data_IF_123032990494
#
_entry.id   IF_123032990494
#
_cell.length_a   1.000
_cell.length_b   1.000
_cell.length_c   1.000
_cell.angle_alpha   90.00
_cell.angle_beta   90.00
_cell.angle_gamma   90.00
#
_symmetry.space_group_name_H-M   'P 1'
#
loop_
_entity.id
_entity.type
_entity.pdbx_description
1 polymer ?
#
# COMPACT_ATOMS: atom_id res chain seq x y z
N UNK A 1 -14.84 -17.51 25.45
CA UNK A 1 -14.91 -15.97 24.95
C UNK A 1 -13.95 -15.57 24.14
N UNK A 2 -13.22 -16.76 23.38
CA UNK A 2 -11.57 -16.24 22.53
C UNK A 2 -11.88 -16.16 21.31
N UNK A 3 -12.86 -17.04 20.37
CA UNK A 3 -12.88 -16.81 18.94
C UNK A 3 -13.59 -15.67 18.22
N UNK A 4 -14.69 -15.58 18.91
CA UNK A 4 -15.36 -14.22 18.03
C UNK A 4 -14.15 -12.90 17.84
N UNK A 5 -13.47 -12.62 19.55
CA UNK A 5 -13.38 -11.23 19.29
C UNK A 5 -11.58 -11.02 18.53
N UNK A 6 -11.34 -12.55 18.56
CA UNK A 6 -9.74 -12.74 17.21
C UNK A 6 -10.68 -12.83 16.19
N UNK A 7 -11.66 -13.20 15.56
CA UNK A 7 -12.16 -13.15 14.35
C UNK A 7 -12.50 -11.82 13.92
N UNK A 8 -13.41 -10.67 15.27
CA UNK A 8 -13.45 -9.57 14.69
C UNK A 8 -12.17 -8.91 14.33
N UNK A 9 -11.07 -9.17 15.22
CA UNK A 9 -10.29 -8.16 15.07
C UNK A 9 -9.15 -8.58 13.74
N UNK A 10 -9.24 -9.63 13.20
CA UNK A 10 -8.56 -10.02 11.61
C UNK A 10 -9.85 -9.40 10.88
N UNK A 11 -10.67 -9.69 11.24
CA UNK A 11 -12.00 -8.75 9.79
C UNK A 11 -11.48 -7.73 9.89
N UNK A 12 -10.82 -6.77 10.64
CA UNK A 12 -10.53 -5.15 10.39
C UNK A 12 -9.79 -5.19 9.31
N UNK A 13 -10.24 -4.65 8.61
CA UNK A 13 -9.50 -3.91 7.27
C UNK A 13 -8.23 -2.66 7.81
N UNK A 14 -7.33 -3.49 7.76
CA UNK A 14 -6.02 -2.53 7.92
C UNK A 14 -5.98 -2.25 6.73
N UNK A 15 -5.96 -0.52 6.91
CA UNK A 15 -5.92 0.48 6.27
C UNK A 15 -4.49 -0.02 5.51
N UNK A 16 -4.09 -0.18 4.72
CA UNK A 16 -2.61 -0.53 3.78
C UNK A 16 -1.92 0.84 3.97
N UNK A 17 -0.93 1.10 5.10
CA UNK A 17 -0.24 1.80 5.43
C UNK A 17 0.65 2.64 4.11
N UNK A 18 0.89 3.78 3.94
CA UNK A 18 1.50 4.66 2.83
C UNK A 18 3.02 4.86 3.17
N UNK A 19 3.46 4.49 4.11
CA UNK A 19 4.58 4.46 5.06
C UNK A 19 5.22 2.92 3.77
N UNK A 20 5.85 3.20 2.83
CA UNK A 20 6.03 2.28 2.05
C UNK A 20 7.69 1.60 2.11
N UNK A 21 8.95 3.14 2.67
CA UNK A 21 9.97 2.64 3.50
C UNK A 21 10.16 2.20 4.80
N UNK A 22 9.07 2.56 5.72
CA UNK A 22 9.10 1.91 7.20
C UNK A 22 9.76 2.93 8.00
N UNK A 23 9.71 3.97 7.61
CA UNK A 23 10.39 4.69 7.72
C UNK A 23 9.85 5.66 8.91
N UNK A 24 8.83 5.45 9.28
CA UNK A 24 7.94 6.35 10.77
C UNK A 24 7.27 7.60 9.75
N UNK A 25 7.92 7.94 8.44
CA UNK A 25 7.04 9.42 8.19
C UNK A 25 6.28 8.83 7.07
N UNK A 26 5.23 9.77 6.61
CA UNK A 26 4.58 9.72 4.86
C UNK A 26 5.32 10.82 4.41
N UNK A 27 5.98 10.82 3.28
CA UNK A 27 6.65 11.78 2.99
C UNK A 27 6.93 11.47 1.31
N UNK A 28 7.57 12.48 0.68
CA UNK A 28 8.22 12.15 -1.04
C UNK A 28 8.40 11.18 -1.41
N UNK A 29 9.70 10.58 0.11
CA UNK A 29 10.00 9.39 -0.34
C UNK A 29 9.56 7.99 -0.42
N UNK A 30 8.08 8.15 -0.11
CA UNK A 30 6.88 6.74 -0.34
C UNK A 30 6.04 7.10 -1.72
N UNK A 31 5.84 8.13 -2.00
CA UNK A 31 5.50 8.82 -3.02
C UNK A 31 6.74 8.59 -4.34
N UNK A 32 7.80 8.79 -4.29
CA UNK A 32 9.02 8.03 -4.91
C UNK A 32 9.32 6.49 -4.80
N UNK A 33 8.46 5.58 -4.25
CA UNK A 33 8.76 4.51 -4.29
C UNK A 33 7.29 3.79 -4.85
N UNK A 34 6.06 4.61 -4.53
CA UNK A 34 4.82 4.33 -5.84
C UNK A 34 5.50 4.56 -6.81
N UNK A 35 5.49 5.90 -7.46
CA UNK A 35 6.38 6.19 -8.73
C UNK A 35 7.34 4.81 -9.57
N UNK A 36 8.53 4.36 -8.64
CA UNK A 36 9.21 3.34 -8.98
C UNK A 36 8.37 2.32 -9.67
N UNK A 37 7.22 1.67 -8.95
CA UNK A 37 6.81 0.75 -9.36
C UNK A 37 5.52 1.27 -10.43
N UNK A 38 5.52 2.12 -10.81
CA UNK A 38 4.29 2.13 -11.46
C UNK A 38 3.89 1.87 -13.19
N UNK A 39 3.11 1.42 -13.34
CA UNK A 39 2.53 0.71 -14.51
C UNK A 39 2.99 -1.00 -14.24
N UNK A 40 3.20 -1.47 -13.04
CA UNK A 40 3.35 -2.43 -12.75
C UNK A 40 1.93 -3.42 -12.48
N UNK A 41 1.54 -4.75 -12.90
CA UNK A 41 0.33 -5.44 -12.27
C UNK A 41 0.29 -6.85 -12.15
N UNK A 42 0.24 -7.53 -11.61
CA UNK A 42 0.07 -9.16 -10.60
C UNK A 42 0.49 -9.92 -11.67
N UNK A 43 0.63 -9.88 -12.67
CA UNK A 43 1.30 -10.99 -13.93
C UNK A 43 2.48 -10.49 -14.14
N UNK A 44 3.72 -9.60 -13.67
CA UNK A 44 4.96 -9.13 -14.07
C UNK A 44 5.40 -10.06 -12.78
N UNK A 45 6.87 -10.45 -13.42
CA UNK A 45 7.42 -11.37 -12.60
C UNK A 45 7.70 -10.71 -11.39
N UNK A 46 7.92 -9.34 -11.33
CA UNK A 46 8.85 -8.54 -9.74
C UNK A 46 7.50 -8.32 -9.26
N UNK A 47 6.41 -8.76 -9.59
CA UNK A 47 5.06 -8.17 -8.54
C UNK A 47 4.91 -8.50 -7.49
N UNK A 48 5.83 -9.80 -6.39
CA UNK A 48 6.07 -9.82 -5.22
C UNK A 48 6.62 -8.86 -4.61
N UNK A 49 7.43 -7.97 -4.98
CA UNK A 49 8.20 -6.60 -4.92
C UNK A 49 7.44 -5.37 -4.51
N UNK A 50 6.87 -5.61 -6.30
CA UNK A 50 6.47 -4.36 -6.32
C UNK A 50 4.55 -3.93 -5.72
N UNK A 51 4.01 -4.92 -5.38
CA UNK A 51 2.88 -5.03 -4.73
C UNK A 51 2.75 -4.42 -3.40
N UNK A 52 3.96 -4.34 -2.66
CA UNK A 52 4.11 -2.71 -1.95
C UNK A 52 2.82 -1.54 -1.80
N UNK A 53 3.21 -1.05 -3.46
CA UNK A 53 2.63 0.29 -3.96
C UNK A 53 1.50 0.06 -4.28
N UNK A 54 0.54 -1.16 -4.55
CA UNK A 54 -0.88 -1.60 -4.85
C UNK A 54 -1.75 -1.15 -3.61
N UNK A 55 -1.98 0.31 -3.22
CA UNK A 55 -3.00 0.75 -2.08
C UNK A 55 -3.68 0.46 -2.28
N UNK A 56 -4.54 0.32 -3.12
CA UNK A 56 -6.26 -0.26 -3.42
C UNK A 56 -6.55 -1.67 -3.80
N UNK A 57 -5.70 -2.11 -3.65
CA UNK A 57 -5.84 -3.51 -4.07
C UNK A 57 -6.32 -4.31 -5.34
N UNK A 58 -6.14 -3.59 -6.45
CA UNK A 58 -6.55 -3.72 -7.87
C UNK A 58 -5.81 -4.56 -8.58
N UNK A 59 -4.78 -5.27 -8.07
CA UNK A 59 -3.37 -5.70 -8.81
C UNK A 59 -2.54 -4.81 -10.16
N UNK A 60 -2.61 -3.41 -9.97
CA UNK A 60 -2.56 -2.54 -10.58
C UNK A 60 -1.57 -1.99 -10.22
N UNK A 61 -0.73 -1.14 -10.49
CA UNK A 61 -0.18 -0.05 -9.68
C UNK A 61 0.13 1.30 -10.88
N UNK A 62 -0.82 1.96 -10.36
CA UNK A 62 -1.44 3.12 -11.12
C UNK A 62 -2.03 4.57 -10.86
N UNK A 63 -2.45 5.64 -11.48
CA UNK A 63 -2.46 7.24 -10.79
C UNK A 63 -3.69 7.16 -9.55
N UNK A 64 -4.37 5.98 -9.34
CA UNK A 64 -5.30 6.19 -7.77
C UNK A 64 -4.19 5.59 -7.01
N UNK A 65 -3.44 4.82 -6.96
CA UNK A 65 -2.42 4.56 -6.08
C UNK A 65 -1.33 5.63 -5.39
N UNK A 66 -0.82 6.27 -6.64
CA UNK A 66 -0.29 7.47 -6.27
C UNK A 66 -0.54 8.39 -5.65
N UNK A 67 -2.46 9.08 -6.06
CA UNK A 67 -3.20 9.89 -5.59
C UNK A 67 -3.15 9.26 -4.13
N UNK A 68 -3.58 8.21 -4.05
CA UNK A 68 -3.82 7.65 -2.11
C UNK A 68 -2.47 8.15 -1.51
N UNK A 69 -1.20 7.68 -1.91
CA UNK A 69 -0.54 8.19 -1.01
C UNK A 69 0.07 9.42 -0.95
N UNK A 70 0.04 10.44 -2.24
CA UNK A 70 -0.01 11.40 -2.13
C UNK A 70 -0.82 12.48 -0.84
N UNK A 71 -2.14 11.78 -0.60
CA UNK A 71 -3.27 11.99 0.30
C UNK A 71 -2.85 11.95 1.56
N UNK A 72 -1.86 10.99 1.76
CA UNK A 72 -1.29 10.91 2.76
C UNK A 72 -0.09 11.68 3.44
N UNK A 73 1.00 12.52 2.53
CA UNK A 73 1.75 13.35 2.62
C UNK A 73 0.99 14.19 4.23
N UNK A 74 1.91 14.24 4.88
CA UNK A 74 2.02 15.27 5.60
C UNK A 74 3.82 15.96 6.06
N UNK A 75 3.50 17.14 6.38
CA UNK A 75 4.83 17.43 6.49
C UNK A 75 5.23 17.36 8.24
#
# INVERSE_FOLDING_TARGET
MGSAEVIFKAAVIKVVSADLNKNGSLDIGDLAIGAYHYGKYSTNADWATAKIADMNGDNRIDIIDMAYIASKIFE
#
